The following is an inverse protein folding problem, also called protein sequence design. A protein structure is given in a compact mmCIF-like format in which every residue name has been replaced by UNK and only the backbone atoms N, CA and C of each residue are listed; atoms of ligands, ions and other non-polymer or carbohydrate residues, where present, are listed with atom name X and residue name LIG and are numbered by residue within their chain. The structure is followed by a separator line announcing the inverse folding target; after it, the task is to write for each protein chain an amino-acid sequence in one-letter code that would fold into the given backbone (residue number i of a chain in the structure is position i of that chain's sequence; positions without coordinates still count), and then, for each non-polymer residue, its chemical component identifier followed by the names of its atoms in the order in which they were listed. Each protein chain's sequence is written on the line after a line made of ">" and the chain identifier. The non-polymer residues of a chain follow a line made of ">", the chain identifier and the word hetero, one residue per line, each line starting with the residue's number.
data_IF_983180201971
#
_entry.id   IF_983180201971
#
_cell.length_a   1.000
_cell.length_b   1.000
_cell.length_c   1.000
_cell.angle_alpha   90.00
_cell.angle_beta   90.00
_cell.angle_gamma   90.00
#
_symmetry.space_group_name_H-M   'P 1'
#
loop_
_entity.id
_entity.type
_entity.pdbx_description
1 polymer ?
#
# COMPACT_ATOMS: atom_id res chain seq x y z
N UNK A 1 34.33 -37.71 2.29
CA UNK A 1 33.15 -38.82 2.92
C UNK A 1 32.47 -37.98 3.83
N UNK A 2 31.01 -37.82 3.80
CA UNK A 2 29.96 -37.53 4.83
C UNK A 2 30.02 -37.19 5.82
N UNK A 3 29.25 -36.28 6.55
CA UNK A 3 28.65 -35.92 7.93
C UNK A 3 27.52 -34.95 7.86
N UNK A 4 26.41 -36.00 7.99
CA UNK A 4 25.12 -35.35 8.07
C UNK A 4 24.90 -34.33 8.88
N UNK A 5 24.32 -33.49 9.34
CA UNK A 5 23.79 -32.76 10.12
C UNK A 5 21.73 -32.84 10.41
N UNK A 6 21.96 -34.15 11.32
CA UNK A 6 20.60 -34.29 11.92
C UNK A 6 20.19 -33.88 12.67
N UNK A 7 19.77 -32.52 13.33
CA UNK A 7 19.50 -32.66 14.60
C UNK A 7 18.52 -31.04 14.81
N UNK A 8 17.00 -30.93 14.56
CA UNK A 8 16.28 -29.91 14.75
C UNK A 8 14.85 -30.06 15.10
N UNK A 9 14.84 -31.13 16.18
CA UNK A 9 13.51 -30.97 17.09
C UNK A 9 12.11 -31.45 16.52
N UNK A 10 11.69 -32.89 16.73
CA UNK A 10 10.43 -33.22 17.20
C UNK A 10 10.00 -32.32 18.43
N UNK A 11 8.45 -32.27 18.44
CA UNK A 11 7.73 -32.07 19.56
C UNK A 11 7.16 -31.62 19.32
N UNK A 12 5.84 -32.29 20.07
CA UNK A 12 4.17 -32.52 19.99
C UNK A 12 3.79 -34.62 19.90
N UNK A 13 4.14 -35.22 20.99
CA UNK A 13 3.00 -36.09 21.40
C UNK A 13 1.96 -35.52 22.29
N UNK A 14 0.58 -35.76 22.46
CA UNK A 14 -0.02 -36.83 22.11
C UNK A 14 -1.70 -36.44 22.39
N UNK A 15 -3.02 -36.65 21.67
CA UNK A 15 -3.70 -36.73 21.89
C UNK A 15 -4.84 -37.30 21.20
N UNK A 16 -5.12 -38.89 21.53
CA UNK A 16 -6.31 -39.62 21.63
C UNK A 16 -7.38 -40.03 20.31
N UNK A 17 -6.79 -41.29 19.68
CA UNK A 17 -7.74 -41.70 18.97
C UNK A 17 -8.88 -41.98 19.28
N UNK A 18 -10.33 -41.62 18.87
CA UNK A 18 -11.33 -42.41 18.38
C UNK A 18 -11.92 -41.97 16.87
N UNK A 19 -11.95 -43.58 16.46
CA UNK A 19 -12.23 -43.48 14.87
C UNK A 19 -13.86 -42.75 14.13
N UNK A 20 -13.31 -42.81 12.82
CA UNK A 20 -14.32 -43.07 11.90
C UNK A 20 -13.46 -42.64 10.34
N UNK A 21 -13.43 -43.22 9.50
CA UNK A 21 -12.92 -43.03 8.40
C UNK A 21 -12.99 -41.65 7.48
N UNK A 22 -12.36 -40.45 7.15
CA UNK A 22 -12.48 -39.65 6.04
C UNK A 22 -11.18 -39.04 5.52
N UNK A 23 -10.96 -39.43 4.07
CA UNK A 23 -9.66 -39.27 3.66
C UNK A 23 -9.41 -37.64 3.68
N UNK A 24 -8.44 -37.27 4.11
CA UNK A 24 -7.62 -36.13 4.40
C UNK A 24 -7.22 -35.92 3.08
N UNK A 25 -7.75 -34.55 2.30
CA UNK A 25 -6.96 -34.15 1.37
C UNK A 25 -6.20 -33.06 2.04
N UNK A 26 -4.99 -33.30 1.88
CA UNK A 26 -3.84 -32.18 2.53
C UNK A 26 -3.81 -30.49 1.57
N UNK A 27 -4.71 -29.55 2.15
CA UNK A 27 -4.71 -28.52 1.28
C UNK A 27 -3.80 -27.48 1.97
N UNK A 28 -1.95 -27.71 0.70
CA UNK A 28 -1.19 -27.11 0.79
C UNK A 28 -1.37 -25.53 1.35
N UNK A 29 -2.09 -24.49 1.58
CA UNK A 29 -2.41 -23.14 1.37
C UNK A 29 -1.88 -22.32 2.65
N UNK A 30 -0.94 -22.46 3.57
CA UNK A 30 -1.08 -22.17 4.49
C UNK A 30 0.53 -21.85 5.26
N UNK A 31 1.42 -22.13 4.50
CA UNK A 31 2.85 -22.40 4.95
C UNK A 31 3.89 -21.34 4.81
N UNK A 32 3.43 -20.66 3.74
CA UNK A 32 4.33 -19.30 3.20
C UNK A 32 4.29 -17.67 3.45
N UNK A 33 2.83 -18.08 4.25
CA UNK A 33 3.09 -16.24 4.07
C UNK A 33 3.10 -15.45 5.36
N UNK A 34 4.16 -16.39 6.14
CA UNK A 34 4.59 -15.68 7.44
C UNK A 34 5.76 -16.04 8.09
N UNK A 35 6.67 -16.98 6.90
CA UNK A 35 7.99 -17.53 7.59
C UNK A 35 8.85 -15.65 7.67
N UNK A 36 9.45 -16.16 8.44
CA UNK A 36 10.61 -14.84 8.83
C UNK A 36 11.63 -14.72 7.80
N UNK A 37 12.25 -13.49 7.92
CA UNK A 37 13.49 -13.20 6.79
C UNK A 37 14.71 -13.67 6.66
N UNK A 38 14.67 -14.56 7.39
CA UNK A 38 16.14 -15.18 7.77
C UNK A 38 15.49 -16.49 6.59
N UNK A 39 14.62 -17.20 6.46
CA UNK A 39 14.40 -18.36 5.90
C UNK A 39 14.07 -17.86 4.37
N UNK A 40 13.66 -16.70 3.89
CA UNK A 40 13.73 -15.89 2.52
C UNK A 40 15.13 -15.81 2.19
N UNK A 41 15.91 -15.08 2.90
CA UNK A 41 17.47 -14.98 2.46
C UNK A 41 17.94 -16.58 2.20
N UNK A 42 18.15 -17.25 2.49
CA UNK A 42 18.44 -18.25 2.18
C UNK A 42 18.15 -19.65 1.27
N UNK A 43 16.68 -19.11 0.79
CA UNK A 43 16.08 -19.72 -0.10
C UNK A 43 16.47 -18.92 -1.26
N UNK A 44 16.64 -17.73 -0.89
CA UNK A 44 17.19 -17.14 -2.46
C UNK A 44 18.16 -17.24 -2.94
N UNK A 45 18.83 -17.07 -1.82
CA UNK A 45 20.61 -17.26 -2.25
C UNK A 45 20.76 -18.16 -2.66
N UNK A 46 20.01 -19.73 -2.10
CA UNK A 46 20.35 -21.33 -2.70
C UNK A 46 20.23 -20.94 -4.37
N UNK A 47 18.76 -20.59 -4.62
CA UNK A 47 18.21 -20.06 -6.29
C UNK A 47 19.21 -19.44 -7.36
N UNK A 48 20.28 -18.20 -6.48
CA UNK A 48 21.39 -17.62 -7.22
C UNK A 48 22.40 -18.37 -7.29
N UNK A 49 22.65 -19.20 -6.83
CA UNK A 49 23.63 -20.11 -7.19
C UNK A 49 23.72 -21.04 -7.71
N UNK A 50 22.89 -21.54 -7.77
CA UNK A 50 22.47 -22.35 -9.25
C UNK A 50 22.45 -21.75 -10.75
N UNK A 51 22.49 -20.24 -10.79
CA UNK A 51 22.73 -19.80 -11.95
C UNK A 51 24.07 -18.95 -11.97
N UNK A 52 25.19 -19.00 -12.26
CA UNK A 52 26.32 -18.28 -12.62
C UNK A 52 26.94 -18.62 -14.28
N UNK A 53 25.89 -17.75 -14.81
CA UNK A 53 26.32 -17.15 -16.45
C UNK A 53 27.10 -16.33 -16.53
N UNK A 54 28.09 -16.14 -17.11
CA UNK A 54 28.81 -15.08 -17.27
C UNK A 54 28.44 -13.84 -18.35
N UNK A 55 27.90 -12.74 -18.45
CA UNK A 55 27.83 -11.76 -19.60
C UNK A 55 29.31 -11.24 -19.56
N UNK A 56 29.51 -11.38 -20.56
CA UNK A 56 30.66 -9.94 -21.32
C UNK A 56 30.12 -8.69 -22.09
N UNK A 57 30.20 -8.14 -22.08
CA UNK A 57 29.37 -6.62 -22.09
C UNK A 57 30.87 -5.58 -23.21
N UNK A 58 30.75 -6.24 -23.76
CA UNK A 58 31.21 -5.39 -25.51
C UNK A 58 30.28 -4.72 -26.19
N UNK A 59 30.35 -3.72 -27.23
CA UNK A 59 29.89 -2.89 -27.78
C UNK A 59 30.15 -1.31 -28.09
N UNK A 60 30.72 -0.35 -28.72
CA UNK A 60 30.62 0.35 -28.88
C UNK A 60 30.33 1.03 -30.25
N UNK A 61 29.62 1.90 -30.70
CA UNK A 61 29.69 3.05 -32.18
C UNK A 61 28.45 3.98 -31.82
N UNK A 62 29.35 5.30 -31.75
CA UNK A 62 29.49 5.87 -32.86
C UNK A 62 28.59 7.40 -33.21
N UNK A 63 28.37 7.97 -32.86
CA UNK A 63 27.62 9.19 -33.11
C UNK A 63 28.23 9.90 -34.32
N UNK A 64 27.24 9.86 -35.31
CA UNK A 64 27.23 10.60 -36.29
C UNK A 64 26.14 11.72 -36.22
N UNK A 65 26.39 13.36 -36.83
CA UNK A 65 25.36 14.63 -36.86
C UNK A 65 25.19 14.40 -38.10
N UNK A 66 23.87 14.72 -38.83
CA UNK A 66 23.10 15.29 -39.70
C UNK A 66 22.16 16.43 -39.69
N UNK A 67 22.09 17.29 -40.27
CA UNK A 67 21.23 18.56 -40.20
C UNK A 67 20.09 17.99 -40.97
N UNK A 68 19.32 18.86 -40.87
CA UNK A 68 18.09 19.13 -40.94
C UNK A 68 17.49 19.10 -42.62
N UNK A 69 16.07 19.45 -43.18
CA UNK A 69 15.57 20.18 -43.57
C UNK A 69 14.04 20.29 -42.94
N UNK A 70 13.66 21.61 -42.76
CA UNK A 70 12.61 22.14 -42.13
C UNK A 70 11.21 21.70 -43.65
N UNK A 71 10.24 21.14 -43.10
CA UNK A 71 8.90 21.36 -43.74
C UNK A 71 7.56 21.94 -43.17
N UNK A 72 7.15 22.63 -43.70
CA UNK A 72 5.48 23.61 -43.14
C UNK A 72 4.67 21.90 -42.99
N UNK A 73 3.81 22.81 -41.78
CA UNK A 73 2.82 22.03 -41.44
C UNK A 73 1.43 22.06 -42.48
N UNK A 74 0.45 21.40 -42.41
CA UNK A 74 -0.32 21.92 -42.65
C UNK A 74 -1.66 21.96 -41.45
N UNK A 75 -2.11 23.11 -41.28
CA UNK A 75 -3.19 23.12 -40.15
C UNK A 75 -4.12 22.42 -40.11
N UNK A 76 -4.40 21.87 -38.96
CA UNK A 76 -5.44 21.08 -38.42
C UNK A 76 -6.42 21.93 -37.59
N UNK A 77 -7.68 21.28 -38.07
CA UNK A 77 -8.73 22.74 -38.08
C UNK A 77 -9.02 22.66 -36.66
N UNK A 78 -9.42 24.28 -36.06
CA UNK A 78 -9.82 24.23 -34.41
C UNK A 78 -11.18 23.73 -34.05
N UNK A 79 -11.11 22.70 -33.48
CA UNK A 79 -12.43 22.70 -32.86
C UNK A 79 -12.57 23.49 -31.65
N UNK A 80 -13.55 24.14 -31.73
CA UNK A 80 -13.96 24.50 -30.44
C UNK A 80 -14.62 23.75 -29.45
N UNK A 81 -13.60 23.67 -28.02
CA UNK A 81 -14.22 23.81 -26.99
C UNK A 81 -14.12 24.69 -25.80
N UNK A 82 -14.79 25.35 -25.39
CA UNK A 82 -15.17 26.05 -24.59
C UNK A 82 -14.14 25.85 -23.23
N UNK A 83 -13.41 26.01 -22.62
CA UNK A 83 -13.19 25.66 -21.64
C UNK A 83 -14.24 26.56 -20.54
N UNK A 84 -14.67 26.20 -20.24
CA UNK A 84 -15.41 26.48 -18.54
C UNK A 84 -14.46 25.88 -18.04
N UNK A 85 -13.38 26.97 -17.06
CA UNK A 85 -12.36 26.92 -16.33
C UNK A 85 -13.20 25.53 -14.98
N UNK A 86 -12.77 24.45 -15.47
CA UNK A 86 -12.99 23.57 -14.30
C UNK A 86 -12.91 23.89 -13.33
N UNK A 87 -13.19 24.08 -11.84
CA UNK A 87 -12.80 24.28 -11.13
C UNK A 87 -12.31 23.11 -10.50
N UNK A 88 -10.47 23.55 -9.85
CA UNK A 88 -9.98 22.37 -9.45
C UNK A 88 -10.53 21.73 -8.50
N UNK A 89 -10.72 20.19 -8.64
CA UNK A 89 -11.49 19.27 -7.77
C UNK A 89 -10.96 19.55 -6.35
N UNK A 90 -11.58 19.05 -4.96
CA UNK A 90 -11.52 19.65 -4.03
C UNK A 90 -11.73 18.53 -2.60
N UNK A 91 -10.66 18.59 -1.90
CA UNK A 91 -10.70 17.11 -1.05
C UNK A 91 -10.82 17.67 -0.04
N UNK A 92 -11.78 17.43 1.34
CA UNK A 92 -11.75 18.10 2.35
C UNK A 92 -11.10 17.35 3.17
N UNK A 93 -10.63 17.74 4.43
CA UNK A 93 -9.97 17.16 5.56
C UNK A 93 -10.05 18.23 6.68
N UNK A 94 -10.06 17.69 8.20
CA UNK A 94 -10.32 18.47 9.10
C UNK A 94 -9.15 19.39 9.14
N UNK A 95 -8.90 20.45 9.79
CA UNK A 95 -8.15 21.58 10.23
C UNK A 95 -7.47 21.69 11.42
N UNK A 96 -7.44 20.39 12.18
CA UNK A 96 -6.54 20.18 13.71
C UNK A 96 -5.32 19.75 13.48
N UNK A 97 -5.03 19.41 14.34
CA UNK A 97 -4.38 18.33 14.58
C UNK A 97 -4.09 17.26 14.11
N UNK A 98 -3.27 16.84 12.60
CA UNK A 98 -3.30 15.94 11.63
C UNK A 98 -2.47 14.67 12.35
N UNK A 99 -2.98 13.59 11.49
CA UNK A 99 -2.39 12.40 11.42
C UNK A 99 -2.33 11.49 10.71
N UNK A 100 -1.86 10.35 10.30
CA UNK A 100 -1.63 9.83 9.08
C UNK A 100 -2.24 9.63 8.11
N UNK A 101 -3.37 9.26 8.44
CA UNK A 101 -4.47 8.33 8.03
C UNK A 101 -4.89 9.47 6.53
N UNK A 102 -5.42 10.84 7.73
CA UNK A 102 -6.02 11.62 6.38
C UNK A 102 -4.83 12.54 5.55
N UNK A 103 -3.53 12.12 6.08
CA UNK A 103 -2.30 12.67 5.19
C UNK A 103 -1.65 11.92 4.35
N UNK A 104 -1.97 10.44 4.77
CA UNK A 104 -1.71 9.80 3.46
C UNK A 104 -3.36 9.25 2.64
N UNK A 105 -4.55 9.61 2.64
CA UNK A 105 -5.75 9.21 1.95
C UNK A 105 -5.39 11.03 1.27
N UNK A 106 -5.08 11.92 1.63
CA UNK A 106 -4.73 13.00 0.58
C UNK A 106 -3.82 12.99 -0.37
N UNK A 107 -3.25 12.16 -0.32
CA UNK A 107 -1.89 12.07 -1.16
C UNK A 107 -2.23 11.00 -2.10
N UNK A 108 -2.96 9.66 -1.53
CA UNK A 108 -2.93 8.65 -2.15
C UNK A 108 -4.63 9.08 -3.42
N UNK A 109 -5.47 10.04 -2.83
CA UNK A 109 -6.31 10.65 -4.06
C UNK A 109 -5.44 11.57 -4.95
N UNK A 110 -5.04 12.04 -4.17
CA UNK A 110 -3.99 12.82 -5.72
C UNK A 110 -2.86 12.32 -6.61
N UNK A 111 -2.82 10.68 -6.22
CA UNK A 111 -2.39 10.01 -7.68
C UNK A 111 -2.68 9.94 -8.49
N UNK A 112 -4.60 9.77 -8.44
CA UNK A 112 -5.64 9.44 -9.47
C UNK A 112 -5.59 10.67 -10.45
N UNK A 113 -6.03 10.58 -11.55
CA UNK A 113 -6.01 11.87 -12.61
C UNK A 113 -7.21 12.40 -12.22
N UNK A 114 -8.74 12.18 -11.52
CA UNK A 114 -9.61 13.22 -11.38
C UNK A 114 -9.26 14.30 -10.19
N UNK A 115 -8.30 13.76 -9.42
CA UNK A 115 -7.48 14.25 -8.43
C UNK A 115 -6.21 15.01 -8.03
N UNK A 116 -5.87 14.32 -9.28
CA UNK A 116 -4.11 15.32 -9.49
C UNK A 116 -3.74 16.27 -8.82
N UNK A 117 -4.43 17.45 -8.94
CA UNK A 117 -4.13 18.62 -8.76
C UNK A 117 -5.24 19.38 -7.81
N UNK A 118 -6.11 18.53 -7.25
CA UNK A 118 -7.15 18.70 -6.34
C UNK A 118 -6.57 19.64 -5.54
N UNK A 119 -7.41 20.83 -4.93
CA UNK A 119 -6.88 21.73 -3.95
C UNK A 119 -7.25 20.85 -2.61
N UNK A 120 -6.47 20.92 -1.33
CA UNK A 120 -6.76 20.60 -0.14
C UNK A 120 -7.22 21.26 0.64
N UNK A 121 -8.83 20.79 1.12
CA UNK A 121 -9.75 22.00 1.72
C UNK A 121 -9.61 21.77 3.08
N UNK A 122 -8.91 22.40 3.87
CA UNK A 122 -8.58 22.10 5.90
C UNK A 122 -9.68 22.89 6.30
N UNK A 123 -10.80 22.48 6.51
CA UNK A 123 -12.01 22.50 7.46
C UNK A 123 -12.84 21.68 8.18
N UNK A 124 -13.55 22.43 9.14
CA UNK A 124 -14.91 21.14 9.69
C UNK A 124 -16.31 22.34 9.96
N UNK A 125 -16.41 23.42 8.84
CA UNK A 125 -17.68 24.21 8.18
C UNK A 125 -17.96 22.89 7.00
N UNK A 126 -19.31 22.50 7.60
CA UNK A 126 -19.99 21.75 6.69
C UNK A 126 -20.43 22.00 5.82
N UNK A 127 -20.51 23.27 5.09
CA UNK A 127 -20.98 23.93 3.99
C UNK A 127 -20.05 23.44 3.14
N UNK A 128 -18.96 24.09 3.93
CA UNK A 128 -17.24 24.08 2.75
C UNK A 128 -17.40 22.74 2.43
N UNK A 129 -17.51 21.55 3.26
CA UNK A 129 -17.00 20.27 2.76
C UNK A 129 -18.30 19.74 1.91
N UNK A 130 -19.17 20.08 2.05
CA UNK A 130 -20.36 19.82 1.10
C UNK A 130 -20.27 20.31 -0.61
N UNK A 131 -18.93 21.25 -0.79
CA UNK A 131 -18.55 21.72 -1.80
C UNK A 131 -17.04 20.79 -2.79
N UNK A 132 -17.05 19.97 -1.67
CA UNK A 132 -15.50 18.89 -2.00
C UNK A 132 -16.48 17.76 -2.52
N UNK A 133 -15.29 17.13 -3.22
CA UNK A 133 -15.76 16.53 -4.52
C UNK A 133 -15.21 14.75 -3.31
N UNK A 134 -14.21 14.97 -2.61
CA UNK A 134 -14.05 13.66 -1.51
C UNK A 134 -13.89 14.33 -0.92
N UNK A 135 -14.71 13.75 0.90
CA UNK A 135 -13.98 13.92 2.30
C UNK A 135 -13.69 12.80 2.63
N UNK A 136 -12.19 13.28 3.41
CA UNK A 136 -11.49 12.26 4.34
C UNK A 136 -11.50 12.89 6.03
N UNK A 137 -11.50 11.95 6.77
CA UNK A 137 -11.17 12.52 8.18
C UNK A 137 -12.30 13.07 8.85
N UNK A 138 -13.22 13.80 8.36
CA UNK A 138 -14.51 14.78 8.40
C UNK A 138 -15.61 14.63 7.78
N UNK A 139 -16.53 15.33 8.75
CA UNK A 139 -18.22 15.32 8.29
C UNK A 139 -19.07 14.42 8.80
N UNK A 140 -18.54 13.32 10.08
CA UNK A 140 -19.15 12.45 10.60
C UNK A 140 -20.18 11.18 9.61
N UNK A 141 -19.32 10.94 8.37
CA UNK A 141 -20.26 11.01 7.36
C UNK A 141 -19.14 9.57 6.84
N UNK A 142 -19.75 8.20 6.49
CA UNK A 142 -19.01 7.24 5.50
C UNK A 142 -19.88 7.11 4.55
N UNK A 143 -19.83 7.10 3.52
CA UNK A 143 -20.42 7.19 1.75
C UNK A 143 -19.65 7.19 0.85
N UNK A 144 -19.53 5.72 0.23
CA UNK A 144 -18.48 5.51 -0.94
C UNK A 144 -19.45 6.55 -2.15
N UNK A 145 -20.83 6.26 -1.93
CA UNK A 145 -21.29 6.90 -3.21
C UNK A 145 -21.39 8.30 -3.53
N UNK A 146 -20.93 9.04 -2.49
CA UNK A 146 -20.98 10.46 -2.04
C UNK A 146 -19.44 10.41 -1.89
N UNK A 147 -18.54 10.11 -2.03
CA UNK A 147 -16.79 9.70 -1.79
C UNK A 147 -16.65 10.58 -0.53
N UNK A 148 -17.42 10.47 0.65
CA UNK A 148 -17.17 10.29 2.15
C UNK A 148 -17.03 9.49 3.00
N UNK A 149 -15.36 9.72 3.68
CA UNK A 149 -14.36 8.94 4.11
C UNK A 149 -14.16 9.16 5.54
N UNK A 150 -15.37 9.43 6.27
CA UNK A 150 -15.05 9.24 7.56
C UNK A 150 -15.01 8.24 8.45
N UNK A 151 -14.39 7.54 9.66
CA UNK A 151 -14.73 6.69 10.32
C UNK A 151 -14.92 6.86 11.95
N UNK A 152 -15.11 8.75 12.30
CA UNK A 152 -15.30 8.84 13.59
C UNK A 152 -16.71 8.70 14.31
N UNK A 153 -17.71 8.21 13.62
CA UNK A 153 -19.13 7.76 14.32
C UNK A 153 -18.74 7.16 15.14
N UNK A 154 -19.26 6.46 16.07
CA UNK A 154 -19.43 5.83 17.16
C UNK A 154 -20.57 4.29 16.52
N UNK A 155 -21.07 4.70 15.61
CA UNK A 155 -21.54 3.30 14.74
C UNK A 155 -20.57 2.81 13.61
N UNK A 156 -19.70 3.54 13.77
CA UNK A 156 -18.67 2.88 12.29
C UNK A 156 -17.56 1.98 13.31
N UNK A 157 -18.04 0.61 11.99
CA UNK A 157 -17.49 -1.10 12.78
C UNK A 157 -16.71 -1.61 11.19
N UNK A 158 -16.51 -0.25 10.19
CA UNK A 158 -16.45 -1.34 9.26
C UNK A 158 -14.94 -1.62 8.80
N UNK A 159 -14.49 -2.95 8.75
CA UNK A 159 -13.34 -3.31 8.32
C UNK A 159 -12.96 -3.86 6.37
N UNK A 160 -11.63 -3.88 6.29
CA UNK A 160 -11.40 -5.11 5.19
C UNK A 160 -12.37 -5.81 4.70
N UNK A 161 -12.51 -7.21 5.80
CA UNK A 161 -13.22 -7.47 5.45
C UNK A 161 -14.68 -7.27 5.44
N UNK A 162 -15.15 -6.79 6.20
CA UNK A 162 -16.88 -6.30 6.09
C UNK A 162 -17.38 -5.77 4.81
N UNK A 163 -16.00 -5.10 4.07
CA UNK A 163 -16.51 -4.32 2.65
C UNK A 163 -16.28 -5.02 1.39
N UNK A 164 -15.10 -6.06 1.20
CA UNK A 164 -14.46 -6.92 0.96
C UNK A 164 -14.62 -8.66 1.55
N UNK A 165 -15.51 -9.57 1.32
CA UNK A 165 -15.67 -10.28 2.62
C UNK A 165 -14.78 -11.79 1.77
N UNK A 166 -13.79 -11.49 1.08
CA UNK A 166 -12.64 -12.50 0.95
C UNK A 166 -11.44 -12.02 1.68
N UNK A 167 -11.34 -11.18 1.54
CA UNK A 167 -10.33 -10.05 2.59
C UNK A 167 -10.04 -10.52 4.03
N UNK A 168 -8.99 -11.12 4.50
CA UNK A 168 -9.28 -12.16 6.11
C UNK A 168 -9.50 -10.64 7.56
N UNK A 169 -8.74 -9.58 6.76
CA UNK A 169 -8.74 -8.51 7.39
C UNK A 169 -9.93 -7.65 8.39
N UNK A 170 -9.60 -7.67 9.73
CA UNK A 170 -11.13 -7.45 10.70
C UNK A 170 -10.45 -6.22 11.54
N UNK A 171 -9.25 -5.51 11.37
CA UNK A 171 -8.92 -4.13 12.20
C UNK A 171 -9.63 -3.25 11.39
N UNK A 172 -10.35 -2.26 12.23
CA UNK A 172 -10.96 -1.08 11.75
C UNK A 172 -10.49 0.53 10.95
N UNK A 173 -11.01 0.43 9.75
CA UNK A 173 -10.52 1.00 8.97
C UNK A 173 -10.18 2.41 9.44
N UNK A 174 -9.42 3.00 9.49
CA UNK A 174 -9.72 4.57 9.23
C UNK A 174 -9.91 5.24 7.59
N UNK A 175 -9.60 6.59 7.75
CA UNK A 175 -9.54 7.53 6.78
C UNK A 175 -8.89 7.09 5.54
N UNK A 176 -7.57 6.63 5.77
CA UNK A 176 -6.47 5.99 4.72
C UNK A 176 -6.85 4.63 3.91
N UNK A 177 -7.32 3.56 5.27
CA UNK A 177 -8.02 2.29 5.15
C UNK A 177 -9.30 2.52 3.87
N UNK A 178 -10.16 3.44 4.23
CA UNK A 178 -11.39 3.84 3.44
C UNK A 178 -11.19 3.87 2.25
N UNK A 179 -10.31 5.04 2.13
CA UNK A 179 -9.60 5.54 0.35
C UNK A 179 -8.76 4.86 -0.03
N UNK A 180 -7.88 3.73 0.50
CA UNK A 180 -7.04 2.58 0.04
C UNK A 180 -8.38 1.14 -0.08
N UNK A 181 -9.34 0.72 0.69
CA UNK A 181 -10.74 0.28 -0.04
C UNK A 181 -11.71 0.37 -0.76
N UNK A 182 -11.88 1.32 -1.27
CA UNK A 182 -12.09 2.21 -2.53
C UNK A 182 -11.53 2.43 -3.77
N UNK A 183 -10.07 2.76 -3.44
CA UNK A 183 -9.47 3.17 -4.57
C UNK A 183 -8.13 2.43 -5.08
N UNK A 184 -7.53 1.20 -3.88
CA UNK A 184 -5.87 1.51 -3.87
C UNK A 184 -6.16 0.49 -5.16
N UNK A 185 -6.46 -0.53 -5.64
CA UNK A 185 -6.37 -1.00 -7.29
C UNK A 185 -6.04 -0.18 -8.04
N UNK A 186 -6.89 1.03 -7.98
CA UNK A 186 -6.72 2.38 -9.30
C UNK A 186 -5.40 3.06 -8.87
N UNK A 187 -5.11 3.32 -7.54
CA UNK A 187 -3.60 3.62 -7.38
C UNK A 187 -2.39 2.75 -7.50
N UNK A 188 -2.39 2.09 -7.24
CA UNK A 188 -1.55 0.94 -7.75
C UNK A 188 -1.33 0.68 -8.98
N UNK A 189 -2.45 0.60 -9.67
CA UNK A 189 -2.33 0.65 -11.58
C UNK A 189 -1.69 1.96 -12.21
N UNK A 190 -2.34 2.94 -11.45
CA UNK A 190 -1.81 4.45 -11.99
C UNK A 190 -0.37 4.60 -11.26
N UNK A 191 0.38 4.03 -10.10
CA UNK A 191 1.46 4.29 -10.11
C UNK A 191 2.55 3.34 -10.54
N UNK A 192 2.10 2.23 -11.11
CA UNK A 192 2.83 1.03 -11.53
C UNK A 192 2.89 1.72 -13.44
N UNK A 193 2.13 2.57 -13.66
CA UNK A 193 1.98 2.72 -14.91
C UNK A 193 1.45 1.09 -16.08
N UNK A 194 0.32 0.65 -15.12
CA UNK A 194 -0.18 -0.56 -15.98
C UNK A 194 -2.10 -0.81 -15.83
N UNK A 195 -2.60 -1.58 -16.49
CA UNK A 195 -3.97 -1.80 -16.33
C UNK A 195 -4.24 -2.09 -14.95
N UNK A 196 -5.37 -1.77 -14.63
CA UNK A 196 -6.56 -2.26 -13.30
C UNK A 196 -6.30 -3.44 -13.27
N UNK A 197 -6.16 -4.40 -14.16
CA UNK A 197 -6.76 -5.59 -14.04
C UNK A 197 -5.84 -6.42 -14.57
N UNK A 198 -4.51 -5.59 -13.99
CA UNK A 198 -2.88 -6.88 -14.50
C UNK A 198 -3.02 -7.59 -13.36
N UNK A 199 -2.96 -8.91 -13.05
CA UNK A 199 -2.97 -9.77 -12.43
C UNK A 199 -2.01 -10.11 -11.13
N UNK A 200 -0.74 -8.99 -11.37
CA UNK A 200 -0.11 -8.22 -10.06
C UNK A 200 -0.87 -7.13 -8.95
N UNK A 201 -1.89 -6.28 -9.72
CA UNK A 201 -2.29 -5.32 -8.79
C UNK A 201 -3.35 -6.28 -7.33
N UNK A 202 -4.12 -7.41 -7.73
CA UNK A 202 -4.42 -8.16 -6.42
C UNK A 202 -3.52 -8.35 -5.76
N UNK A 203 -2.68 -8.94 -6.08
CA UNK A 203 -1.75 -9.51 -5.51
C UNK A 203 -0.63 -8.18 -4.44
N UNK A 204 -0.32 -6.96 -5.19
CA UNK A 204 0.40 -6.14 -4.52
C UNK A 204 -0.76 -5.40 -3.50
N UNK A 205 -2.27 -4.94 -4.10
CA UNK A 205 -3.16 -5.05 -3.33
C UNK A 205 -3.32 -5.35 -1.46
N UNK A 206 -3.35 -7.02 -1.32
CA UNK A 206 -3.38 -7.34 -0.62
C UNK A 206 -2.05 -7.25 0.42
N UNK A 207 -0.63 -7.34 -0.28
CA UNK A 207 0.82 -6.72 0.14
C UNK A 207 0.54 -5.83 1.02
N UNK A 208 0.05 -4.69 0.29
CA UNK A 208 0.15 -3.08 0.72
C UNK A 208 -0.63 -2.98 1.61
N UNK A 209 -1.86 -3.39 1.74
CA UNK A 209 -2.61 -3.54 2.61
C UNK A 209 -2.42 -3.91 4.27
N UNK A 210 -2.16 -5.56 4.04
CA UNK A 210 -1.25 -5.90 5.00
C UNK A 210 -0.07 -5.67 5.59
N UNK A 211 0.61 -5.04 5.31
CA UNK A 211 1.90 -4.56 5.99
C UNK A 211 2.38 -3.06 5.62
N UNK A 212 1.29 -2.11 5.17
CA UNK A 212 1.44 -0.88 5.36
C UNK A 212 -0.11 0.13 5.81
N UNK A 213 -0.98 -0.31 4.75
CA UNK A 213 -2.31 0.52 5.44
C UNK A 213 -2.69 0.32 6.56
N UNK A 214 -2.28 -1.20 6.68
CA UNK A 214 -3.33 -2.17 8.29
C UNK A 214 -2.61 -0.90 9.22
N UNK A 215 -1.59 -0.78 9.67
CA UNK A 215 -0.65 -0.14 9.89
C UNK A 215 -1.39 1.17 11.02
N UNK A 216 -1.69 1.87 9.93
CA UNK A 216 -2.05 3.09 10.24
C UNK A 216 -3.75 3.08 10.37
N UNK A 217 -4.31 2.24 9.60
CA UNK A 217 -5.39 2.04 10.75
C UNK A 217 -5.49 1.52 11.80
N UNK A 218 -4.66 0.67 12.26
CA UNK A 218 -4.73 0.43 14.01
C UNK A 218 -4.27 1.36 14.12
N UNK A 219 -3.13 2.07 14.29
CA UNK A 219 -2.69 3.18 15.26
C UNK A 219 -3.99 4.32 15.32
N UNK A 220 -4.80 4.68 14.03
CA UNK A 220 -5.69 6.08 13.86
C UNK A 220 -6.65 5.78 15.16
N UNK A 221 -7.33 4.15 15.00
CA UNK A 221 -8.44 3.65 15.59
C UNK A 221 -8.52 3.23 17.44
N UNK A 222 -6.69 3.31 17.48
CA UNK A 222 -6.35 3.17 18.68
C UNK A 222 -6.20 1.44 19.43
N UNK A 223 -6.06 0.66 18.19
CA UNK A 223 -5.94 -1.08 17.77
C UNK A 223 -4.51 -0.75 18.46
N UNK A 224 -4.34 -2.00 19.57
CA UNK A 224 -2.94 -2.49 20.34
C UNK A 224 -2.74 -3.53 19.03
N UNK A 225 -1.35 -3.77 19.01
CA UNK A 225 -0.86 -4.59 18.20
C UNK A 225 -1.13 -6.19 18.58
N UNK A 226 -1.23 -6.40 19.86
CA UNK A 226 -1.26 -7.73 20.24
C UNK A 226 -2.51 -7.68 22.18
N UNK A 227 -2.87 -8.17 22.17
CA UNK A 227 -3.44 -8.62 23.34
C UNK A 227 -2.48 -8.51 24.52
N UNK A 228 -2.52 -7.70 25.51
CA UNK A 228 -2.02 -7.69 26.87
C UNK A 228 -0.94 -6.68 26.90
N UNK A 229 -0.04 -6.60 28.01
CA UNK A 229 1.19 -5.64 28.24
C UNK A 229 2.53 -6.00 27.25
N UNK A 230 2.66 -4.89 26.79
CA UNK A 230 3.86 -4.46 26.02
C UNK A 230 5.09 -4.37 26.44
N UNK A 231 6.48 -5.04 26.22
CA UNK A 231 7.42 -4.97 27.18
C UNK A 231 8.86 -3.32 26.61
N UNK A 232 8.20 -3.06 25.36
CA UNK A 232 8.58 -1.86 24.89
C UNK A 232 7.68 -0.97 24.22
N UNK A 233 7.93 0.23 24.52
CA UNK A 233 7.40 1.28 23.08
C UNK A 233 8.17 1.16 21.78
N UNK A 234 7.26 1.15 20.72
CA UNK A 234 7.90 1.99 19.31
C UNK A 234 7.24 3.31 19.14
N UNK A 235 8.00 4.20 19.31
CA UNK A 235 7.83 5.41 19.12
C UNK A 235 8.04 6.19 17.65
N UNK A 236 8.59 5.49 16.74
CA UNK A 236 9.33 5.88 15.58
C UNK A 236 8.31 5.27 14.55
N UNK A 237 7.33 4.90 14.53
CA UNK A 237 6.42 4.52 13.57
C UNK A 237 5.76 5.45 12.43
N UNK A 238 5.26 5.19 11.16
CA UNK A 238 4.91 6.57 9.95
C UNK A 238 3.87 7.36 11.26
N UNK A 239 3.04 6.86 11.66
CA UNK A 239 2.16 7.79 12.07
C UNK A 239 2.95 8.75 13.69
N UNK A 240 3.87 8.18 14.10
CA UNK A 240 4.58 8.43 15.47
C UNK A 240 5.30 9.90 14.67
N UNK A 241 6.43 9.58 13.08
CA UNK A 241 6.40 10.97 12.57
C UNK A 241 5.85 11.60 11.86
N UNK A 242 4.87 11.33 11.59
CA UNK A 242 3.47 12.41 10.85
C UNK A 242 3.58 13.61 12.31
N UNK A 243 2.87 12.43 13.14
CA UNK A 243 2.35 13.26 14.65
C UNK A 243 3.66 14.49 15.04
N UNK A 244 5.00 14.05 14.77
CA UNK A 244 5.75 15.35 15.14
C UNK A 244 6.03 16.35 13.97
N UNK A 245 5.19 16.16 13.27
CA UNK A 245 5.14 17.17 12.16
C UNK A 245 4.26 18.57 12.55
N UNK A 246 3.43 18.05 13.64
CA UNK A 246 2.65 19.40 13.90
C UNK A 246 2.91 19.97 14.95
N UNK A 247 2.79 21.67 15.27
CA UNK A 247 3.09 22.74 16.39
C UNK A 247 2.80 21.71 17.37
N UNK A 248 3.59 22.06 18.17
CA UNK A 248 4.14 21.40 18.79
C UNK A 248 3.37 22.62 20.45
N UNK A 249 2.69 22.18 21.54
CA UNK A 249 1.34 23.04 22.32
C UNK A 249 2.00 24.12 22.74
N UNK A 250 3.24 23.98 22.83
CA UNK A 250 4.33 25.51 23.50
C UNK A 250 4.61 26.31 22.71
N UNK A 251 4.42 25.84 21.11
CA UNK A 251 4.94 27.28 20.01
C UNK A 251 4.09 28.19 20.20
N UNK A 252 4.31 29.23 20.02
CA UNK A 252 3.44 30.95 19.65
C UNK A 252 2.38 30.90 18.34
N UNK A 253 3.25 30.19 17.53
CA UNK A 253 2.14 29.55 16.23
C UNK A 253 1.74 28.07 16.09
N UNK A 254 0.05 27.89 15.90
CA UNK A 254 -0.42 26.93 15.97
C UNK A 254 -1.04 26.12 14.54
N UNK A 255 -0.39 27.78 13.51
CA UNK A 255 -0.42 27.18 11.76
C UNK A 255 -0.19 25.31 11.69
N UNK A 256 -0.77 24.72 11.32
CA UNK A 256 -0.77 23.51 10.66
C UNK A 256 -0.72 23.19 9.13
N UNK A 257 -0.81 24.28 8.58
CA UNK A 257 -1.21 23.69 6.78
C UNK A 257 0.48 23.47 6.35
N UNK A 258 2.03 24.03 6.91
CA UNK A 258 2.55 23.97 6.30
C UNK A 258 3.40 22.39 6.46
N UNK A 259 3.43 21.88 8.23
CA UNK A 259 2.98 20.50 8.56
C UNK A 259 1.77 19.72 8.13
N UNK A 260 0.94 19.57 7.52
CA UNK A 260 0.24 19.19 6.43
C UNK A 260 0.73 18.46 5.60
N UNK A 261 1.48 19.30 4.71
CA UNK A 261 1.74 19.17 3.33
C UNK A 261 2.92 18.57 3.84
N UNK A 262 4.02 18.15 4.93
CA UNK A 262 4.77 17.52 4.96
C UNK A 262 4.44 16.20 4.92
N UNK A 263 3.71 16.53 6.16
CA UNK A 263 2.99 14.96 6.44
C UNK A 263 2.24 14.08 5.08
N UNK A 264 1.96 14.85 4.37
CA UNK A 264 1.45 14.26 3.04
C UNK A 264 2.53 14.11 2.13
N UNK A 265 3.38 14.35 1.82
CA UNK A 265 4.54 13.99 0.91
C UNK A 265 5.53 12.85 1.83
N UNK A 266 5.43 13.22 3.22
CA UNK A 266 5.98 11.83 4.00
C UNK A 266 5.61 10.68 4.00
N UNK A 267 4.58 10.50 4.63
CA UNK A 267 3.21 9.53 4.16
C UNK A 267 2.89 8.93 2.89
N UNK A 268 3.04 9.53 1.75
CA UNK A 268 2.85 9.12 0.59
C UNK A 268 4.49 8.66 -0.36
N UNK A 269 5.42 9.19 0.32
CA UNK A 269 6.80 8.62 -0.55
C UNK A 269 7.31 7.66 0.42
N UNK A 270 6.54 7.09 1.36
CA UNK A 270 6.73 5.81 2.62
C UNK A 270 5.92 4.91 1.65
N UNK A 271 4.83 4.71 1.56
CA UNK A 271 3.84 4.29 0.22
C UNK A 271 4.15 3.59 -1.01
N UNK A 272 4.88 4.80 -1.68
CA UNK A 272 5.45 4.52 -2.85
C UNK A 272 6.55 4.00 -2.74
N UNK A 273 7.81 4.08 -1.81
CA UNK A 273 8.89 3.26 -1.64
C UNK A 273 8.64 1.57 -1.06
N UNK A 274 7.77 1.27 -0.52
CA UNK A 274 6.92 0.58 -0.13
C UNK A 274 6.15 -0.54 -1.77
N UNK A 275 5.93 0.36 -2.00
CA UNK A 275 5.08 -0.57 -3.56
C UNK A 275 6.20 -1.13 -4.55
N UNK A 276 7.29 0.29 -4.62
CA UNK A 276 8.50 -0.08 -5.43
C UNK A 276 9.22 -1.46 -4.94
N UNK A 277 9.65 -1.52 -3.19
CA UNK A 277 9.60 -2.80 -2.58
C UNK A 277 9.14 -3.76 -3.32
N UNK A 278 8.00 -4.28 -3.10
CA UNK A 278 7.48 -5.17 -3.27
C UNK A 278 7.12 -5.22 -4.66
N UNK A 279 6.60 -4.68 -5.85
CA UNK A 279 6.78 -4.59 -7.07
C UNK A 279 8.51 -5.31 -8.28
N UNK A 280 9.15 -4.44 -7.26
CA UNK A 280 10.77 -5.19 -8.29
C UNK A 280 11.46 -6.01 -7.33
N UNK A 281 11.59 -6.16 -6.22
CA UNK A 281 12.04 -6.76 -5.48
C UNK A 281 10.86 -8.22 -5.11
N UNK A 282 10.47 -7.85 -4.31
CA UNK A 282 9.59 -9.38 -3.41
C UNK A 282 9.37 -10.35 -4.50
N UNK A 283 8.22 -9.22 -5.75
CA UNK A 283 7.11 -10.13 -6.58
C UNK A 283 8.12 -11.00 -7.48
N UNK A 284 9.20 -10.48 -7.97
CA UNK A 284 10.34 -11.47 -8.90
C UNK A 284 11.02 -12.62 -8.10
N UNK A 285 11.31 -12.44 -6.61
CA UNK A 285 11.85 -13.48 -6.02
C UNK A 285 10.60 -14.42 -5.39
N UNK A 286 9.11 -14.05 -5.18
CA UNK A 286 8.36 -15.02 -5.37
C UNK A 286 8.09 -16.23 -6.06
N UNK A 287 8.46 -15.34 -7.73
CA UNK A 287 8.16 -16.51 -8.34
C UNK A 287 9.58 -17.54 -8.46
N UNK A 288 10.57 -17.23 -8.24
CA UNK A 288 11.59 -17.78 -7.98
C UNK A 288 11.30 -18.81 -7.45
N UNK A 289 10.57 -19.03 -5.95
CA UNK A 289 10.69 -19.63 -4.66
C UNK A 289 9.12 -20.67 -5.11
N UNK A 290 8.35 -20.11 -5.98
CA UNK A 290 7.09 -20.84 -5.99
C UNK A 290 7.43 -21.89 -6.93
N UNK A 291 9.06 -21.51 -8.12
CA UNK A 291 9.26 -22.33 -9.18
C UNK A 291 10.34 -23.77 -8.32
N UNK A 292 10.76 -22.93 -7.63
CA UNK A 292 11.70 -24.25 -6.51
C UNK A 292 10.47 -24.86 -5.90
N UNK A 293 9.52 -24.33 -5.98
CA UNK A 293 8.81 -25.59 -5.07
C UNK A 293 8.41 -26.48 -5.58
N UNK A 294 7.73 -26.06 -6.97
CA UNK A 294 6.89 -26.55 -8.17
C UNK A 294 7.90 -27.91 -8.66
N UNK A 295 9.25 -27.46 -8.85
CA UNK A 295 10.71 -28.65 -9.14
C UNK A 295 10.74 -29.20 -7.96
N UNK A 296 10.64 -29.04 -6.49
CA UNK A 296 11.35 -30.16 -5.70
C UNK A 296 10.54 -31.70 -5.46
N UNK A 297 9.92 -31.88 -6.66
CA UNK A 297 10.10 -33.56 -6.52
C UNK A 297 10.72 -33.93 -7.51
N UNK A 298 11.38 -32.94 -8.53
CA UNK A 298 11.97 -33.27 -10.25
C UNK A 298 14.00 -33.55 -9.64
N UNK A 299 13.78 -34.85 -9.27
CA UNK A 299 14.86 -35.06 -9.08
C UNK A 299 15.85 -36.21 -9.83
N UNK A 300 16.62 -35.56 -10.63
CA UNK A 300 16.96 -35.99 -11.85
C UNK A 300 17.80 -37.31 -11.09
#
# INVERSE_FOLDING_TARGET
>A
MSRSLSTALLWANSLTTNGSGVSRKYRVRTFILSAPRSIWFHMVWRALQSRTVHLLCRSSFSITAGGFPSLLMPEDPKRPRREERLMAPKIGTHNGTFHCDEALACYLLRTLEPYRDAEIVRTRDPQLLSQCDVVVDVGGEYDPSRNRYDHHQRSFCETMNSLYPDKPWVTKLSSAGLVYAHFGAQILATLLGTDEEDPIIPILYDKMYENFVEEIDAIDNGISQFDGEQRYNITTTLSSRVGHLNPRWNEPDQDTEIGFKKAMELAGTEFVSRLDFYHRSWLPARALVEEAIRQRFQVW
#
